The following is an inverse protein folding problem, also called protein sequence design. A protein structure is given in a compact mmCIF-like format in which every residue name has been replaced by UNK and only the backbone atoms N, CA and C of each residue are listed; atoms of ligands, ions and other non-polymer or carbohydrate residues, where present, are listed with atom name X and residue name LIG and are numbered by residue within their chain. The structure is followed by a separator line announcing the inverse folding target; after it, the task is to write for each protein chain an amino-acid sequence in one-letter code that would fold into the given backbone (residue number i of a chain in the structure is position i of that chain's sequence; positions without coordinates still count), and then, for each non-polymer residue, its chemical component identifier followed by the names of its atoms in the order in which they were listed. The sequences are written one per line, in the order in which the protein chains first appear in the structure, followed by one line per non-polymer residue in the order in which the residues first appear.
data_IF_513598957996
#
_entry.id   IF_513598957996
#
_cell.length_a   1.000
_cell.length_b   1.000
_cell.length_c   1.000
_cell.angle_alpha   90.00
_cell.angle_beta   90.00
_cell.angle_gamma   90.00
#
_symmetry.space_group_name_H-M   'P 1'
#
loop_
_entity.id
_entity.type
_entity.pdbx_description
1 polymer ?
#
# COMPACT_ATOMS: atom_id res chain seq x y z
N UNK A 1 -13.77 51.56 -67.97
CA UNK A 1 -14.64 50.93 -67.11
C UNK A 1 -13.60 50.00 -66.47
N UNK A 2 -13.81 51.21 -65.30
CA UNK A 2 -13.00 50.63 -63.71
C UNK A 2 -13.47 49.63 -63.29
N UNK A 3 -12.73 48.65 -62.64
CA UNK A 3 -12.70 46.98 -62.17
C UNK A 3 -13.20 47.23 -60.88
N UNK A 4 -14.29 47.23 -59.95
CA UNK A 4 -14.68 47.13 -58.87
C UNK A 4 -13.98 46.51 -58.11
N UNK A 5 -12.75 46.67 -57.14
CA UNK A 5 -11.97 45.90 -55.77
C UNK A 5 -13.21 45.59 -55.28
N UNK A 6 -13.37 43.81 -55.44
CA UNK A 6 -13.69 43.42 -53.88
C UNK A 6 -13.61 43.40 -52.72
N UNK A 7 -14.34 43.58 -52.01
CA UNK A 7 -14.30 44.06 -50.13
C UNK A 7 -13.94 42.52 -49.85
N UNK A 8 -12.61 42.25 -48.65
CA UNK A 8 -12.52 40.88 -48.22
C UNK A 8 -13.90 40.96 -46.96
N UNK A 9 -14.49 39.80 -46.87
CA UNK A 9 -15.36 39.29 -46.03
C UNK A 9 -14.20 40.04 -44.47
N UNK A 10 -14.84 41.07 -43.87
CA UNK A 10 -14.57 41.72 -42.29
C UNK A 10 -14.79 40.21 -41.48
N UNK A 11 -13.90 39.36 -40.83
CA UNK A 11 -14.00 38.23 -39.90
C UNK A 11 -14.78 38.95 -38.36
N UNK A 12 -15.55 38.11 -38.14
CA UNK A 12 -16.08 39.24 -36.70
C UNK A 12 -15.06 38.23 -35.52
N UNK A 13 -14.04 39.48 -35.42
CA UNK A 13 -12.79 39.20 -34.62
C UNK A 13 -13.42 39.18 -33.09
N UNK A 14 -14.48 39.51 -32.81
CA UNK A 14 -15.22 39.90 -31.86
C UNK A 14 -15.37 38.50 -31.06
N UNK A 15 -16.28 37.94 -32.01
CA UNK A 15 -16.82 36.51 -31.52
C UNK A 15 -15.88 35.43 -31.49
N UNK A 16 -14.66 35.94 -32.35
CA UNK A 16 -13.62 34.53 -32.39
C UNK A 16 -12.80 35.10 -31.26
N UNK A 17 -12.71 36.30 -30.42
CA UNK A 17 -11.80 36.67 -29.59
C UNK A 17 -12.38 35.72 -28.47
N UNK A 18 -13.68 35.49 -28.02
CA UNK A 18 -14.59 35.40 -26.98
C UNK A 18 -14.92 33.65 -27.36
N UNK A 19 -14.84 33.39 -28.56
CA UNK A 19 -14.73 31.38 -28.32
C UNK A 19 -13.07 31.48 -27.93
N UNK A 20 -12.00 32.17 -28.65
CA UNK A 20 -10.37 30.99 -28.10
C UNK A 20 -10.18 31.87 -26.62
N UNK A 21 -11.17 32.50 -25.81
CA UNK A 21 -11.17 33.23 -24.70
C UNK A 21 -11.63 31.91 -23.89
N UNK A 22 -12.78 31.29 -23.66
CA UNK A 22 -13.32 30.43 -23.58
C UNK A 22 -12.74 29.25 -23.34
N UNK A 23 -12.32 29.01 -24.55
CA UNK A 23 -11.28 27.94 -24.97
C UNK A 23 -10.19 27.67 -23.86
N UNK A 24 -9.62 28.68 -23.69
CA UNK A 24 -8.66 29.06 -23.10
C UNK A 24 -8.17 28.63 -21.46
N UNK A 25 -9.75 30.05 -20.99
CA UNK A 25 -10.14 29.22 -19.79
C UNK A 25 -10.45 27.88 -19.48
N UNK A 26 -11.02 26.88 -20.29
CA UNK A 26 -11.52 25.86 -20.04
C UNK A 26 -10.42 24.89 -20.08
N UNK A 27 -9.10 25.15 -21.06
CA UNK A 27 -8.11 24.63 -21.05
C UNK A 27 -7.07 24.77 -19.89
N UNK A 28 -7.59 25.70 -19.44
CA UNK A 28 -6.60 26.32 -17.67
C UNK A 28 -6.83 25.61 -17.08
N UNK A 29 -8.50 25.81 -16.67
CA UNK A 29 -9.55 25.26 -15.48
C UNK A 29 -8.72 23.46 -15.75
N UNK A 30 -9.47 22.71 -16.88
CA UNK A 30 -9.17 21.41 -16.94
C UNK A 30 -8.09 20.84 -16.94
N UNK A 31 -6.66 21.61 -16.99
CA UNK A 31 -5.35 20.96 -17.03
C UNK A 31 -4.88 21.14 -15.92
N UNK A 32 -5.14 22.23 -14.84
CA UNK A 32 -4.80 22.55 -13.51
C UNK A 32 -4.91 21.18 -12.37
N UNK A 33 -6.02 20.11 -13.10
CA UNK A 33 -6.82 19.27 -12.41
C UNK A 33 -6.40 17.74 -12.54
N UNK A 34 -5.03 18.01 -12.64
CA UNK A 34 -4.51 16.70 -12.18
C UNK A 34 -3.01 16.96 -12.01
N UNK A 35 -2.94 16.73 -10.77
CA UNK A 35 -2.12 16.81 -9.39
C UNK A 35 -1.73 15.40 -8.72
N UNK A 36 -1.32 14.27 -9.33
CA UNK A 36 -1.24 13.00 -8.44
C UNK A 36 -1.02 12.96 -7.12
N UNK A 37 -2.11 12.79 -6.93
CA UNK A 37 -2.70 12.28 -5.40
C UNK A 37 -2.83 10.80 -5.39
N UNK A 38 -1.65 10.51 -5.81
CA UNK A 38 -1.07 8.99 -5.67
C UNK A 38 -0.40 8.87 -3.78
N UNK A 39 -0.84 7.91 -3.24
CA UNK A 39 0.00 7.61 -2.47
C UNK A 39 1.17 7.23 -2.41
N UNK A 40 2.11 8.25 -1.62
CA UNK A 40 3.34 7.94 -2.07
C UNK A 40 3.72 7.25 -1.39
N UNK A 41 3.45 6.09 -2.45
CA UNK A 41 4.29 4.67 -2.58
C UNK A 41 6.12 4.60 -2.87
N UNK A 42 6.73 4.21 -1.70
CA UNK A 42 7.83 3.84 -2.24
C UNK A 42 8.43 2.55 -3.01
N UNK A 43 8.73 2.66 -3.95
CA UNK A 43 8.73 2.38 -5.05
C UNK A 43 9.89 1.27 -4.63
N UNK A 44 9.47 -0.10 -4.50
CA UNK A 44 10.53 -1.16 -4.30
C UNK A 44 12.00 -0.47 -5.31
N UNK A 45 13.40 -0.37 -4.47
CA UNK A 45 14.50 -0.24 -5.01
C UNK A 45 14.78 -0.89 -6.15
N UNK A 46 15.02 -0.48 -7.71
CA UNK A 46 15.13 -1.30 -8.63
C UNK A 46 16.07 -2.15 -8.28
N UNK A 47 15.84 -3.66 -9.24
CA UNK A 47 16.73 -4.82 -8.55
C UNK A 47 18.07 -4.47 -8.92
N UNK A 48 18.98 -4.78 -8.66
CA UNK A 48 20.67 -4.36 -8.87
C UNK A 48 20.87 -6.02 -10.06
N UNK A 49 21.34 -5.41 -10.84
CA UNK A 49 21.67 -6.85 -11.85
C UNK A 49 22.21 -7.82 -11.23
N UNK A 50 22.79 -8.03 -10.10
CA UNK A 50 23.45 -8.71 -9.05
C UNK A 50 22.97 -9.26 -7.97
N UNK A 51 22.02 -9.05 -7.38
CA UNK A 51 21.03 -10.09 -6.64
C UNK A 51 21.23 -11.33 -6.82
N UNK A 52 22.45 -12.00 -6.16
CA UNK A 52 21.90 -13.79 -5.87
C UNK A 52 21.12 -14.10 -5.75
N UNK A 53 20.54 -15.51 -6.66
CA UNK A 53 18.97 -15.84 -6.42
C UNK A 53 19.29 -16.38 -4.86
N UNK A 54 19.37 -16.47 -4.18
CA UNK A 54 19.16 -15.66 -2.45
C UNK A 54 18.23 -15.03 -2.13
N UNK A 55 18.77 -13.93 -2.64
CA UNK A 55 17.93 -12.81 -2.38
C UNK A 55 16.58 -12.57 -2.15
N UNK A 56 16.44 -13.13 -4.13
CA UNK A 56 15.18 -13.35 -4.21
C UNK A 56 13.97 -14.17 -3.16
N UNK A 57 14.86 -15.09 -3.18
CA UNK A 57 13.78 -16.03 -2.22
C UNK A 57 13.90 -15.39 -0.84
N UNK A 58 14.97 -14.72 -0.13
CA UNK A 58 14.63 -13.95 0.93
C UNK A 58 13.74 -12.90 1.23
N UNK A 59 13.31 -12.04 -0.28
CA UNK A 59 12.73 -11.59 -0.53
C UNK A 59 11.01 -12.18 -0.69
N UNK A 60 10.47 -13.41 -0.74
CA UNK A 60 9.39 -13.64 -1.12
C UNK A 60 9.00 -14.78 -0.30
N UNK A 61 10.11 -15.01 0.74
CA UNK A 61 9.78 -15.30 2.53
C UNK A 61 9.14 -14.31 3.32
N UNK A 62 9.79 -13.28 3.05
CA UNK A 62 9.58 -11.75 3.45
C UNK A 62 7.87 -11.62 3.44
N UNK A 63 6.93 -11.69 2.48
CA UNK A 63 6.19 -11.40 1.99
C UNK A 63 4.84 -12.28 2.48
N UNK A 64 4.12 -12.04 3.07
CA UNK A 64 2.85 -12.37 3.43
C UNK A 64 1.35 -12.61 2.53
N UNK A 65 1.01 -13.34 1.44
CA UNK A 65 0.21 -13.25 -0.06
C UNK A 65 -1.01 -13.17 0.66
N UNK A 66 -1.84 -12.37 0.98
CA UNK A 66 -3.74 -12.17 1.24
C UNK A 66 -4.43 -11.65 -0.19
N UNK A 67 -5.44 -12.68 -0.79
CA UNK A 67 -5.81 -12.60 -1.28
C UNK A 67 -7.60 -12.38 -1.14
N UNK A 68 -8.18 -11.58 -1.78
CA UNK A 68 -9.77 -12.11 -1.26
C UNK A 68 -10.21 -11.73 -2.97
N UNK A 69 -11.06 -12.53 -2.88
CA UNK A 69 -11.56 -12.94 -4.25
C UNK A 69 -13.27 -12.36 -4.62
N UNK A 70 -13.35 -12.82 -5.42
CA UNK A 70 -15.39 -12.32 -5.92
C UNK A 70 -16.54 -13.15 -4.90
N UNK A 71 -16.00 -13.86 -4.51
CA UNK A 71 -17.19 -13.98 -3.41
C UNK A 71 -16.70 -13.94 -1.90
N UNK A 72 -15.99 -12.75 -1.86
CA UNK A 72 -15.38 -12.50 -0.23
C UNK A 72 -14.85 -13.37 0.30
N UNK A 73 -14.23 -14.37 -0.28
CA UNK A 73 -13.47 -15.18 0.20
C UNK A 73 -12.02 -15.27 0.53
N UNK A 74 -11.28 -15.32 1.70
CA UNK A 74 -10.18 -14.52 2.03
C UNK A 74 -9.60 -16.20 1.82
N UNK A 75 -7.83 -15.94 0.79
CA UNK A 75 -6.90 -16.31 0.75
C UNK A 75 -5.49 -15.96 1.32
N UNK A 76 -4.99 -16.93 2.11
CA UNK A 76 -3.54 -16.77 2.94
C UNK A 76 -2.54 -17.74 2.55
N UNK A 77 -1.88 -17.08 1.20
CA UNK A 77 -0.92 -18.03 1.01
C UNK A 77 -1.86 -18.70 -0.31
N UNK A 78 -1.60 -20.18 0.23
CA UNK A 78 -2.61 -20.98 -0.80
C UNK A 78 -4.18 -21.69 0.19
N UNK A 79 -4.17 -21.13 1.05
CA UNK A 79 -5.14 -21.70 1.65
C UNK A 79 -6.16 -20.81 2.04
N UNK A 80 -7.77 -21.15 1.68
CA UNK A 80 -8.77 -20.68 2.52
C UNK A 80 -9.05 -20.56 4.06
N UNK A 81 -9.07 -19.33 4.43
CA UNK A 81 -9.30 -18.59 5.98
C UNK A 81 -10.48 -17.56 5.98
N UNK A 82 -10.88 -17.98 7.33
CA UNK A 82 -11.77 -17.13 8.12
C UNK A 82 -10.70 -16.07 8.37
N UNK A 83 -11.59 -14.74 8.20
CA UNK A 83 -11.32 -13.21 8.68
C UNK A 83 -10.41 -13.34 10.11
N UNK A 84 -11.18 -13.93 10.92
CA UNK A 84 -10.80 -14.08 12.16
C UNK A 84 -8.97 -15.03 12.28
N UNK A 85 -9.37 -15.93 11.64
CA UNK A 85 -7.77 -16.62 11.66
C UNK A 85 -6.93 -15.78 10.63
N UNK A 86 -6.80 -14.59 9.49
CA UNK A 86 -6.24 -13.71 8.85
C UNK A 86 -5.03 -13.22 10.32
N UNK A 87 -6.15 -12.63 11.43
CA UNK A 87 -5.10 -11.98 12.36
C UNK A 87 -4.16 -12.74 12.81
N UNK A 88 -4.65 -13.75 13.45
CA UNK A 88 -3.64 -15.03 14.08
C UNK A 88 -2.51 -15.43 13.39
N UNK A 89 -3.07 -15.72 11.79
CA UNK A 89 -1.62 -16.00 10.81
C UNK A 89 -1.14 -14.82 10.65
N UNK A 90 -1.44 -13.55 10.08
CA UNK A 90 -0.80 -12.29 10.57
C UNK A 90 0.43 -11.97 11.89
N UNK A 91 -0.02 -12.26 12.81
CA UNK A 91 0.37 -12.15 14.10
C UNK A 91 1.74 -12.94 14.41
N UNK A 92 1.30 -14.35 13.70
CA UNK A 92 2.80 -15.09 14.01
C UNK A 92 3.49 -15.20 12.67
N UNK A 93 3.53 -14.61 11.81
CA UNK A 93 4.00 -14.70 10.63
C UNK A 93 4.86 -13.46 11.08
N UNK A 94 4.58 -12.17 11.36
CA UNK A 94 4.87 -10.99 12.10
C UNK A 94 6.33 -11.14 13.43
N UNK A 95 5.77 -11.86 14.27
CA UNK A 95 6.59 -12.02 15.46
C UNK A 95 7.47 -13.07 14.78
N UNK A 96 7.25 -14.26 14.13
CA UNK A 96 8.53 -15.14 13.81
C UNK A 96 9.01 -15.75 14.85
N UNK A 97 8.08 -16.23 16.32
CA UNK A 97 8.65 -17.16 17.54
C UNK A 97 9.78 -17.75 17.50
N UNK A 98 9.55 -18.81 16.38
CA UNK A 98 10.40 -19.98 16.12
C UNK A 98 11.56 -19.68 15.52
N UNK A 99 11.50 -18.68 14.32
CA UNK A 99 12.94 -18.13 13.80
C UNK A 99 12.80 -19.23 12.40
N UNK A 100 11.71 -19.51 11.49
CA UNK A 100 11.70 -20.60 10.72
C UNK A 100 11.88 -19.65 9.41
N UNK A 101 12.80 -20.68 8.94
CA UNK A 101 13.19 -20.02 7.15
C UNK A 101 12.07 -19.90 6.34
N UNK A 102 10.90 -20.65 6.71
CA UNK A 102 9.57 -20.10 5.79
C UNK A 102 8.98 -18.48 6.09
N UNK A 103 9.06 -18.35 7.36
CA UNK A 103 9.04 -16.66 7.93
C UNK A 103 9.99 -15.51 7.61
N UNK A 104 9.41 -14.28 7.99
CA UNK A 104 10.28 -12.70 7.63
C UNK A 104 11.54 -13.44 8.36
N UNK A 105 12.58 -12.71 7.58
CA UNK A 105 14.25 -12.88 8.31
C UNK A 105 13.98 -11.70 9.34
N UNK A 106 14.67 -11.94 10.55
CA UNK A 106 14.61 -11.20 11.71
C UNK A 106 15.85 -10.64 11.77
N UNK A 107 16.10 -9.73 11.83
CA UNK A 107 17.23 -8.54 12.07
C UNK A 107 17.29 -7.97 13.36
N UNK A 108 18.64 -8.04 13.91
CA UNK A 108 19.27 -7.33 15.17
C UNK A 108 19.44 -6.62 15.21
N UNK A 109 18.22 -4.91 15.48
CA UNK A 109 18.01 -4.07 15.61
C UNK A 109 17.85 -3.32 17.02
N UNK A 110 18.93 -2.10 17.02
CA UNK A 110 18.48 -1.73 18.40
C UNK A 110 17.49 -1.01 18.62
N UNK A 111 16.64 -0.93 19.42
CA UNK A 111 15.80 0.10 19.89
C UNK A 111 15.28 0.76 20.93
N UNK A 112 15.30 1.74 21.52
CA UNK A 112 15.10 2.46 22.50
C UNK A 112 14.56 1.85 23.44
N UNK A 113 14.87 1.62 24.77
CA UNK A 113 14.23 1.01 25.76
C UNK A 113 14.23 -0.59 25.53
N UNK A 114 14.55 -0.79 24.76
CA UNK A 114 14.23 -2.22 24.52
C UNK A 114 16.04 -3.23 24.26
N UNK A 115 16.91 -2.14 23.75
CA UNK A 115 18.26 -2.60 23.41
C UNK A 115 18.05 -3.54 22.09
N UNK A 116 18.81 -4.38 22.23
CA UNK A 116 19.36 -5.19 20.70
C UNK A 116 18.14 -6.31 21.08
N UNK A 117 17.20 -5.88 20.23
CA UNK A 117 15.97 -7.25 19.79
C UNK A 117 15.70 -7.47 18.25
N UNK A 118 15.61 -9.05 17.99
CA UNK A 118 15.35 -9.32 17.04
C UNK A 118 13.82 -9.03 16.49
N UNK A 119 14.30 -8.49 14.68
CA UNK A 119 12.61 -7.88 14.91
C UNK A 119 12.85 -8.30 13.20
N UNK A 120 11.74 -8.10 12.66
CA UNK A 120 10.99 -8.82 10.99
C UNK A 120 11.42 -7.52 10.27
N UNK A 121 12.29 -6.73 10.33
CA UNK A 121 11.86 -5.48 9.62
C UNK A 121 11.76 -5.69 7.89
N UNK A 122 12.09 -6.97 7.48
CA UNK A 122 11.78 -7.24 6.12
C UNK A 122 10.16 -6.99 5.56
N UNK A 123 9.42 -7.67 6.30
CA UNK A 123 7.93 -8.21 6.68
C UNK A 123 6.89 -7.05 5.53
N UNK A 124 6.69 -7.86 4.68
CA UNK A 124 5.23 -7.33 3.80
C UNK A 124 4.19 -7.94 4.15
N UNK A 125 2.63 -7.21 4.03
CA UNK A 125 1.59 -8.21 4.06
C UNK A 125 0.77 -7.26 2.20
N UNK A 126 0.97 -8.60 1.57
CA UNK A 126 0.14 -8.15 0.22
C UNK A 126 -1.12 -8.60 0.03
N UNK A 127 -1.91 -7.33 0.28
CA UNK A 127 -3.39 -7.46 0.11
C UNK A 127 -3.44 -7.49 -1.25
N UNK A 128 -4.25 -8.67 -2.07
CA UNK A 128 -4.61 -8.09 -3.48
C UNK A 128 -6.33 -8.57 -3.40
N UNK A 129 -7.13 -7.82 -3.91
CA UNK A 129 -8.51 -8.15 -4.05
C UNK A 129 -9.10 -8.25 -5.44
N UNK A 130 -9.82 -9.02 -5.78
CA UNK A 130 -10.76 -9.04 -6.79
C UNK A 130 -11.69 -7.61 -7.23
N UNK A 131 -11.26 -7.32 -8.27
CA UNK A 131 -12.60 -6.24 -8.89
C UNK A 131 -14.10 -6.53 -8.21
N UNK A 132 -14.49 -8.18 -8.26
CA UNK A 132 -15.54 -8.16 -8.00
C UNK A 132 -15.93 -8.60 -6.57
N UNK A 133 -14.41 -8.16 -5.48
CA UNK A 133 -15.16 -8.32 -4.25
C UNK A 133 -15.63 -7.47 -3.76
N UNK A 134 -16.45 -7.36 -2.58
CA UNK A 134 -17.50 -6.24 -1.87
C UNK A 134 -16.27 -5.22 -1.10
N UNK A 135 -16.65 -3.76 -0.70
CA UNK A 135 -16.17 -3.21 -0.56
C UNK A 135 -15.86 -3.25 0.96
N UNK A 136 -16.90 -4.10 1.21
CA UNK A 136 -17.03 -4.58 3.30
C UNK A 136 -16.41 -6.21 3.70
N UNK A 137 -16.38 -6.46 2.75
CA UNK A 137 -15.25 -7.82 3.00
C UNK A 137 -13.81 -7.24 2.27
N UNK A 138 -13.03 -6.74 2.02
CA UNK A 138 -12.13 -5.91 2.28
C UNK A 138 -11.96 -4.88 3.31
N UNK A 139 -12.80 -3.64 3.81
CA UNK A 139 -12.65 -3.45 4.96
C UNK A 139 -12.39 -3.91 5.94
N UNK A 140 -13.03 -5.51 6.06
CA UNK A 140 -13.29 -6.34 7.08
C UNK A 140 -11.71 -6.87 6.97
N UNK A 141 -11.39 -7.51 5.81
CA UNK A 141 -9.68 -7.80 5.67
C UNK A 141 -8.62 -6.85 6.16
N UNK A 142 -9.01 -5.30 6.17
CA UNK A 142 -8.16 -4.10 6.24
C UNK A 142 -8.01 -4.19 8.00
N UNK A 143 -8.93 -3.92 8.75
CA UNK A 143 -8.99 -4.17 9.95
C UNK A 143 -8.66 -4.83 10.43
N UNK A 144 -8.39 -6.35 10.32
CA UNK A 144 -8.07 -7.05 10.59
C UNK A 144 -6.63 -7.55 11.06
N UNK A 145 -6.03 -7.19 9.91
CA UNK A 145 -4.69 -6.98 9.35
C UNK A 145 -3.90 -5.84 10.50
N UNK A 146 -4.95 -4.74 10.81
CA UNK A 146 -4.64 -3.65 11.70
C UNK A 146 -4.49 -3.90 12.78
N UNK A 147 -5.70 -4.72 13.25
CA UNK A 147 -5.46 -5.53 14.91
C UNK A 147 -4.61 -6.11 15.05
N UNK A 148 -4.18 -7.01 13.77
CA UNK A 148 -2.76 -7.99 14.42
C UNK A 148 -1.67 -7.42 14.62
N UNK A 149 -1.66 -6.22 13.86
CA UNK A 149 -0.44 -5.20 14.36
C UNK A 149 -0.34 -4.32 15.82
N UNK A 150 -2.07 -4.13 16.03
CA UNK A 150 -2.20 -3.84 17.33
C UNK A 150 -2.04 -4.46 18.23
N UNK A 151 -2.63 -5.62 18.57
CA UNK A 151 -2.07 -6.75 19.18
C UNK A 151 -0.53 -6.70 19.86
N UNK A 152 0.46 -7.02 18.60
CA UNK A 152 1.42 -7.03 19.07
C UNK A 152 2.40 -6.17 19.93
N UNK A 153 1.82 -5.21 19.29
CA UNK A 153 2.45 -3.68 20.03
C UNK A 153 1.29 -3.43 21.70
N UNK A 154 0.09 -4.39 22.37
CA UNK A 154 -0.25 -4.34 22.80
C UNK A 154 0.57 -4.88 23.81
N UNK A 155 0.88 -6.35 23.00
CA UNK A 155 1.35 -7.30 23.94
C UNK A 155 3.04 -6.93 24.65
N UNK A 156 3.98 -5.99 23.45
CA UNK A 156 5.10 -5.98 24.04
C UNK A 156 4.89 -4.69 24.92
N UNK A 157 3.87 -3.94 24.91
CA UNK A 157 3.38 -2.66 26.13
C UNK A 157 3.05 -3.83 27.17
N UNK A 158 2.51 -3.92 27.24
CA UNK A 158 2.06 -4.90 28.80
C UNK A 158 3.06 -5.68 29.18
N UNK A 159 3.83 -6.67 28.53
CA UNK A 159 4.88 -7.33 29.03
C UNK A 159 6.20 -6.10 29.71
N UNK A 160 6.51 -5.27 29.10
CA UNK A 160 7.64 -4.34 29.33
C UNK A 160 7.12 -3.59 30.37
N UNK A 161 5.67 -2.75 30.22
CA UNK A 161 5.20 -1.36 31.21
C UNK A 161 3.92 -1.85 31.87
N UNK A 162 3.75 -3.15 31.63
CA UNK A 162 2.35 -3.27 32.03
C UNK A 162 1.11 -1.89 31.68
N UNK A 163 0.92 -1.99 30.93
CA UNK A 163 -0.04 -0.74 30.34
C UNK A 163 -0.68 -1.06 28.83
N UNK A 164 -1.35 -0.53 28.19
CA UNK A 164 -2.24 -0.99 26.79
C UNK A 164 -0.95 0.40 26.40
N UNK A 165 -1.10 -0.66 24.91
CA UNK A 165 -0.21 0.24 24.01
C UNK A 165 -0.65 2.31 23.87
N UNK A 166 -2.05 2.42 23.70
CA UNK A 166 -2.34 3.76 23.78
C UNK A 166 -1.98 4.51 25.46
N UNK A 167 -2.19 3.84 26.42
CA UNK A 167 -1.54 4.51 27.22
C UNK A 167 -0.20 4.96 27.56
N UNK A 168 1.06 4.76 26.91
CA UNK A 168 2.15 4.88 26.54
C UNK A 168 2.63 6.07 26.18
N UNK A 169 3.56 7.14 26.53
CA UNK A 169 4.13 7.82 26.11
C UNK A 169 4.84 7.99 24.64
N UNK A 170 4.75 9.13 24.03
CA UNK A 170 4.92 9.08 22.29
C UNK A 170 5.90 8.51 22.12
N UNK A 171 7.14 8.52 22.90
CA UNK A 171 8.35 8.00 22.69
C UNK A 171 8.47 6.27 23.02
N UNK A 172 6.99 6.09 23.41
CA UNK A 172 7.39 4.28 24.29
C UNK A 172 6.69 4.05 23.11
N UNK A 173 5.66 4.81 22.49
CA UNK A 173 4.81 3.81 21.14
C UNK A 173 5.31 4.10 20.36
N UNK A 174 6.76 4.97 19.90
CA UNK A 174 7.18 5.23 18.63
C UNK A 174 8.84 4.06 18.70
N UNK A 175 9.06 3.61 19.83
CA UNK A 175 9.61 2.16 20.39
C UNK A 175 9.24 1.32 19.81
N UNK A 176 7.87 0.59 20.34
CA UNK A 176 7.04 -0.29 19.64
C UNK A 176 6.95 -0.03 18.68
N UNK A 177 6.35 1.25 17.45
CA UNK A 177 6.49 1.08 15.96
C UNK A 177 7.30 0.61 15.38
N UNK A 178 8.67 1.01 15.90
CA UNK A 178 10.25 0.71 15.64
C UNK A 178 10.18 -0.85 15.21
N UNK A 179 9.84 -1.52 16.13
CA UNK A 179 10.16 -3.19 16.66
C UNK A 179 8.67 -3.77 15.45
N UNK A 180 7.89 -3.10 15.36
CA UNK A 180 6.34 -3.79 14.44
C UNK A 180 5.98 -2.25 13.55
N UNK A 181 6.57 -2.12 13.20
CA UNK A 181 6.26 -1.44 11.96
C UNK A 181 5.22 -1.89 10.95
N UNK A 182 4.39 -1.41 10.81
CA UNK A 182 2.78 -1.80 9.70
C UNK A 182 3.23 -1.48 8.72
N UNK A 183 3.55 -2.60 7.56
CA UNK A 183 3.84 -2.80 6.26
C UNK A 183 3.00 -3.78 5.23
N UNK A 184 2.04 -2.80 5.43
CA UNK A 184 0.64 -3.58 4.13
C UNK A 184 0.78 -2.76 2.85
N UNK A 185 0.68 -3.43 1.92
CA UNK A 185 0.75 -3.25 0.77
C UNK A 185 -0.44 -3.94 -0.69
N UNK A 186 -1.04 -2.65 -0.85
CA UNK A 186 -2.59 -3.26 -1.90
C UNK A 186 -1.57 -3.75 -3.23
N UNK A 187 -2.03 -4.62 -4.06
CA UNK A 187 -1.20 -4.94 -5.06
C UNK A 187 -2.77 -4.93 -5.64
N UNK A 188 -2.56 -4.34 -7.00
CA UNK A 188 -3.31 -4.16 -8.40
C UNK A 188 -4.07 -5.30 -8.49
N UNK A 189 -5.22 -5.53 -8.74
CA UNK A 189 -6.01 -6.82 -9.34
C UNK A 189 -5.07 -7.03 -10.73
N UNK A 190 -4.31 -8.10 -10.90
CA UNK A 190 -4.11 -8.70 -12.08
C UNK A 190 -5.27 -8.86 -12.85
N UNK A 191 -4.93 -8.40 -14.07
CA UNK A 191 -6.05 -8.91 -15.72
C UNK A 191 -5.52 -10.48 -15.57
N UNK A 192 -6.26 -11.42 -15.05
CA UNK A 192 -6.05 -12.41 -15.38
C UNK A 192 -6.91 -12.75 -16.91
N UNK A 193 -6.63 -12.66 -18.00
CA UNK A 193 -7.07 -12.72 -19.11
C UNK A 193 -6.54 -12.15 -20.64
N UNK A 194 -5.37 -12.15 -20.46
CA UNK A 194 -4.59 -12.08 -21.49
C UNK A 194 -3.66 -13.17 -21.61
N UNK A 195 -4.41 -14.09 -21.91
CA UNK A 195 -3.59 -15.51 -22.84
C UNK A 195 -3.23 -14.54 -24.49
N UNK A 196 -1.79 -15.08 -25.29
CA UNK A 196 -1.28 -15.01 -26.21
C UNK A 196 -2.03 -14.95 -27.11
#
# INVERSE_FOLDING_TARGET
MAKKKREVPEINSSSTADIAFLLLIFFLITTSMDTDRGLARRLPPPPEKDQKLDDAKKKERNVLQVFLNMQDQLMCGNDYITVDQLRAKAKEFIANPYNEDTKPEKISKNVPFFGTVQVTEGHVISLRCDRGSSYKAYMSVQNELVAAYNELRDELAQEKWQKNYMELDQEQQDAIREIYSQKISEAEPKKYGEKK
#
